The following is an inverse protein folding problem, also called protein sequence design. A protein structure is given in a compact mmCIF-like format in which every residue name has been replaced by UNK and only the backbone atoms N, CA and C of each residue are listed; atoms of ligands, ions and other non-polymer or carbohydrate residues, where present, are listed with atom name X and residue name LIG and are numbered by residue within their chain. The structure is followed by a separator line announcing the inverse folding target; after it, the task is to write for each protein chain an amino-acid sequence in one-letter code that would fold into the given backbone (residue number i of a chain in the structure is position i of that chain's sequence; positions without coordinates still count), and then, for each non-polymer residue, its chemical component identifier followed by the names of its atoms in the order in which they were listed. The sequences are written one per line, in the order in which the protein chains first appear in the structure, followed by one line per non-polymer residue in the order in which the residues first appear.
data_IF_690164361009
#
_entry.id   IF_690164361009
#
_cell.length_a   1.000
_cell.length_b   1.000
_cell.length_c   1.000
_cell.angle_alpha   90.00
_cell.angle_beta   90.00
_cell.angle_gamma   90.00
#
_symmetry.space_group_name_H-M   'P 1'
#
loop_
_entity.id
_entity.type
_entity.pdbx_description
1 polymer ?
#
# COMPACT_ATOMS: atom_id res chain seq x y z
N UNK A 1 82.20 -52.07 2.17
CA UNK A 1 83.54 -51.51 1.23
C UNK A 1 82.51 -50.45 0.81
N UNK A 2 83.11 -49.08 1.46
CA UNK A 2 83.51 -48.26 0.21
C UNK A 2 81.87 -47.21 -0.27
N UNK A 3 81.47 -46.19 -0.22
CA UNK A 3 82.12 -44.78 -0.02
C UNK A 3 82.13 -44.42 -1.73
N UNK A 4 81.25 -43.55 -1.92
CA UNK A 4 81.84 -42.58 -2.01
C UNK A 4 80.58 -41.10 -2.58
N UNK A 5 80.72 -40.03 -1.61
CA UNK A 5 80.47 -38.93 -1.97
C UNK A 5 80.63 -38.40 -2.90
N UNK A 6 80.06 -37.30 -3.86
CA UNK A 6 80.59 -35.84 -4.56
C UNK A 6 79.30 -34.99 -4.52
N UNK A 7 80.11 -34.21 -3.84
CA UNK A 7 78.92 -32.81 -3.96
C UNK A 7 78.46 -31.79 -5.83
N UNK A 8 77.74 -31.05 -5.26
CA UNK A 8 77.70 -29.58 -5.48
C UNK A 8 76.42 -29.06 -6.90
N UNK A 9 76.24 -28.24 -6.43
CA UNK A 9 76.10 -26.68 -6.99
C UNK A 9 75.64 -26.30 -7.91
N UNK A 10 74.82 -25.88 -7.77
CA UNK A 10 73.99 -24.51 -8.49
C UNK A 10 73.54 -24.67 -10.02
N UNK A 11 72.43 -24.15 -10.37
CA UNK A 11 72.19 -23.56 -10.98
C UNK A 11 70.51 -22.60 -11.18
N UNK A 12 70.63 -21.56 -10.51
CA UNK A 12 69.27 -20.85 -10.31
C UNK A 12 69.10 -20.49 -11.87
N UNK A 13 67.25 -20.96 -12.60
CA UNK A 13 67.06 -20.27 -13.54
C UNK A 13 65.41 -19.93 -13.09
N UNK A 14 65.22 -19.01 -13.02
CA UNK A 14 63.95 -18.37 -12.49
C UNK A 14 63.09 -18.29 -13.35
N UNK A 15 61.87 -19.20 -13.15
CA UNK A 15 60.41 -18.95 -13.64
C UNK A 15 59.71 -17.99 -13.21
N UNK A 16 59.70 -16.95 -13.45
CA UNK A 16 58.48 -16.02 -13.67
C UNK A 16 57.01 -16.47 -13.54
N UNK A 17 56.62 -17.10 -12.91
CA UNK A 17 55.20 -17.54 -12.64
C UNK A 17 54.21 -16.06 -12.33
N UNK A 18 53.41 -15.74 -13.49
CA UNK A 18 52.20 -14.89 -13.44
C UNK A 18 51.06 -15.44 -13.07
N UNK A 19 50.94 -14.89 -11.69
CA UNK A 19 49.76 -15.10 -11.04
C UNK A 19 49.00 -14.03 -11.92
N UNK A 20 48.07 -14.99 -11.97
CA UNK A 20 46.72 -14.48 -12.81
C UNK A 20 45.61 -14.29 -11.87
N UNK A 21 45.46 -12.59 -11.17
CA UNK A 21 44.90 -12.33 -10.21
C UNK A 21 43.59 -12.69 -10.75
N UNK A 22 43.08 -13.29 -10.45
CA UNK A 22 41.30 -13.76 -10.77
C UNK A 22 40.65 -12.55 -9.78
N UNK A 23 40.34 -11.97 -10.40
CA UNK A 23 39.28 -10.51 -9.55
C UNK A 23 38.58 -11.15 -9.13
N UNK A 24 37.94 -11.66 -7.85
CA UNK A 24 36.98 -11.92 -7.32
C UNK A 24 36.20 -10.24 -7.74
N UNK A 25 34.94 -10.61 -8.54
CA UNK A 25 33.85 -9.70 -8.95
C UNK A 25 33.14 -9.93 -7.21
N UNK A 26 33.28 -8.22 -6.99
CA UNK A 26 32.78 -7.66 -5.66
C UNK A 26 31.35 -8.41 -5.77
N UNK A 27 30.45 -8.94 -5.05
CA UNK A 27 29.07 -9.39 -5.46
C UNK A 27 28.39 -8.14 -5.60
N UNK A 28 27.73 -7.54 -6.74
CA UNK A 28 27.01 -6.32 -7.43
C UNK A 28 25.50 -6.86 -5.92
N UNK A 29 25.53 -5.39 -5.39
CA UNK A 29 24.49 -5.94 -4.35
C UNK A 29 23.52 -5.77 -5.17
N UNK A 30 22.47 -7.19 -4.97
CA UNK A 30 20.96 -7.74 -5.62
C UNK A 30 20.40 -6.49 -5.30
N UNK A 31 19.91 -5.45 -6.23
CA UNK A 31 19.23 -4.63 -6.29
C UNK A 31 18.02 -5.14 -5.25
N UNK A 32 17.52 -4.80 -3.75
CA UNK A 32 16.80 -4.97 -2.88
C UNK A 32 15.46 -5.10 -3.55
N UNK A 33 14.67 -5.98 -4.11
CA UNK A 33 13.21 -5.78 -4.67
C UNK A 33 12.48 -5.47 -3.39
N UNK A 34 12.22 -3.98 -3.58
CA UNK A 34 11.35 -3.35 -2.81
C UNK A 34 9.74 -3.99 -2.50
N UNK A 35 10.29 -4.76 -0.89
CA UNK A 35 9.12 -5.61 -0.51
C UNK A 35 7.64 -5.15 -0.74
N UNK A 36 6.67 -5.79 -0.52
CA UNK A 36 5.08 -5.43 -0.81
C UNK A 36 4.81 -4.81 0.22
N UNK A 37 4.05 -3.24 0.12
CA UNK A 37 3.44 -2.58 0.98
C UNK A 37 2.46 -3.18 1.83
N UNK A 38 2.05 -2.98 3.43
CA UNK A 38 0.67 -3.31 3.97
C UNK A 38 -0.22 -2.27 4.42
N UNK A 39 -1.05 -2.65 4.11
CA UNK A 39 -1.53 -1.17 3.85
C UNK A 39 -3.20 -1.28 5.06
N UNK A 40 -3.31 -0.31 6.30
CA UNK A 40 -4.54 -0.60 7.05
C UNK A 40 -5.35 0.67 6.26
N UNK A 41 -6.37 0.19 6.10
CA UNK A 41 -7.63 1.43 5.91
C UNK A 41 -8.44 1.33 7.12
N UNK A 42 -8.39 2.54 7.66
CA UNK A 42 -9.03 2.80 8.77
C UNK A 42 -10.22 3.51 8.75
N UNK A 43 -11.17 3.02 9.04
CA UNK A 43 -12.83 4.28 8.93
C UNK A 43 -12.73 4.60 10.60
N UNK A 44 -13.13 5.45 11.01
CA UNK A 44 -14.04 6.58 11.84
C UNK A 44 -15.37 6.65 11.80
N UNK A 45 -16.05 6.06 12.44
CA UNK A 45 -17.66 6.10 12.24
C UNK A 45 -18.35 7.27 13.00
N UNK A 46 -18.06 8.23 12.21
CA UNK A 46 -19.26 9.44 13.07
C UNK A 46 -20.48 9.75 12.74
N UNK A 47 -21.41 10.77 13.92
CA UNK A 47 -22.75 10.64 13.84
C UNK A 47 -23.08 11.94 13.22
N UNK A 48 -21.89 12.92 13.31
CA UNK A 48 -22.67 14.35 12.97
C UNK A 48 -21.13 15.31 12.34
N UNK A 49 -21.37 16.31 11.91
CA UNK A 49 -20.58 17.27 11.06
C UNK A 49 -19.58 17.79 12.58
N UNK A 50 -19.97 18.05 13.28
CA UNK A 50 -19.44 18.71 14.46
C UNK A 50 -18.38 17.78 15.08
N UNK A 51 -18.34 16.31 15.48
CA UNK A 51 -18.06 15.09 15.68
C UNK A 51 -16.78 15.09 15.05
N UNK A 52 -17.52 15.08 13.57
CA UNK A 52 -16.20 15.14 12.51
C UNK A 52 -14.92 15.87 12.18
N UNK A 53 -15.06 16.98 12.69
CA UNK A 53 -14.44 18.34 12.92
C UNK A 53 -13.37 17.74 13.42
N UNK A 54 -13.98 17.36 14.76
CA UNK A 54 -13.07 17.09 15.96
C UNK A 54 -12.10 15.54 16.01
N UNK A 55 -12.55 15.00 15.25
CA UNK A 55 -11.63 13.57 14.37
C UNK A 55 -10.60 14.54 13.88
N UNK A 56 -11.30 15.35 12.46
CA UNK A 56 -10.18 15.78 11.44
C UNK A 56 -9.50 16.69 12.56
N UNK A 57 -9.27 17.47 13.14
CA UNK A 57 -8.47 18.19 13.66
C UNK A 57 -7.55 17.42 14.93
N UNK A 58 -8.06 16.29 15.17
CA UNK A 58 -6.70 15.44 15.84
C UNK A 58 -5.84 14.77 14.97
N UNK A 59 -6.93 14.38 13.86
CA UNK A 59 -5.90 13.73 12.76
C UNK A 59 -4.79 14.40 12.21
N UNK A 60 -5.60 15.88 12.20
CA UNK A 60 -4.10 16.86 10.71
C UNK A 60 -3.03 17.06 12.19
N UNK A 61 -3.71 17.27 12.99
CA UNK A 61 -2.55 17.76 14.44
C UNK A 61 -1.46 17.34 14.96
N UNK A 62 -2.26 16.38 15.19
CA UNK A 62 -1.52 15.35 15.99
C UNK A 62 -1.49 14.11 15.18
N UNK A 63 -2.05 12.97 14.75
CA UNK A 63 -1.88 11.96 14.66
C UNK A 63 -1.15 11.61 12.75
N UNK A 64 -1.17 12.30 11.89
CA UNK A 64 -0.23 12.74 10.77
C UNK A 64 0.91 13.52 11.24
N UNK A 65 1.36 14.15 11.70
CA UNK A 65 2.57 14.58 12.19
C UNK A 65 3.36 13.32 12.98
N UNK A 66 2.66 12.59 13.48
CA UNK A 66 3.22 11.87 14.88
C UNK A 66 3.84 10.55 13.37
N UNK A 67 2.63 10.13 12.79
CA UNK A 67 3.15 9.04 11.84
C UNK A 67 4.12 9.14 10.88
N UNK A 68 4.50 10.39 10.55
CA UNK A 68 5.31 11.14 9.81
C UNK A 68 7.00 10.96 10.15
N UNK A 69 6.40 11.06 11.65
CA UNK A 69 7.94 10.76 12.72
C UNK A 69 8.31 9.58 12.52
N UNK A 70 7.19 8.36 13.00
CA UNK A 70 7.76 7.35 13.14
C UNK A 70 7.70 6.53 11.40
N UNK A 71 7.65 7.68 10.86
CA UNK A 71 8.81 7.05 9.27
C UNK A 71 7.87 6.72 8.50
N UNK A 72 6.32 7.06 8.39
CA UNK A 72 5.15 6.40 7.42
C UNK A 72 4.74 7.45 6.25
N UNK A 73 4.84 7.50 6.01
CA UNK A 73 4.34 8.84 4.52
C UNK A 73 3.54 8.31 3.69
N UNK A 74 2.68 9.15 2.78
CA UNK A 74 1.63 9.11 1.80
C UNK A 74 0.42 8.86 2.61
N UNK A 75 0.30 9.11 3.79
CA UNK A 75 -1.16 9.09 4.43
C UNK A 75 -2.15 9.32 3.78
N UNK A 76 -3.29 9.08 3.41
CA UNK A 76 -4.34 9.68 2.67
C UNK A 76 -5.77 9.76 3.77
N UNK A 77 -6.34 10.60 4.12
CA UNK A 77 -7.51 11.03 4.56
C UNK A 77 -8.52 11.34 3.84
N UNK A 78 -9.74 10.79 3.85
CA UNK A 78 -10.97 10.98 2.81
C UNK A 78 -12.30 11.14 3.72
N UNK A 79 -12.85 11.69 2.84
CA UNK A 79 -15.00 11.63 3.56
C UNK A 79 -15.65 11.24 2.43
N UNK A 80 -16.71 10.75 2.44
CA UNK A 80 -17.35 10.32 1.40
C UNK A 80 -17.98 11.69 0.41
N UNK A 81 -18.44 11.83 -0.74
CA UNK A 81 -19.06 12.68 -1.74
C UNK A 81 -20.26 11.75 -1.49
N UNK A 82 -21.01 12.89 -1.37
CA UNK A 82 -22.92 12.98 -1.17
C UNK A 82 -23.36 12.59 0.18
N UNK A 83 -22.51 11.86 0.55
CA UNK A 83 -23.00 11.31 1.30
C UNK A 83 -24.00 11.59 2.59
N UNK A 84 -25.14 11.14 2.58
CA UNK A 84 -26.36 11.71 3.35
C UNK A 84 -26.37 11.04 4.64
N UNK A 85 -26.04 11.51 6.04
CA UNK A 85 -25.67 11.33 7.28
C UNK A 85 -24.72 10.33 7.64
N UNK A 86 -24.16 10.48 6.88
CA UNK A 86 -22.56 9.31 7.09
C UNK A 86 -21.14 10.70 6.61
N UNK A 87 -20.46 10.95 8.07
CA UNK A 87 -19.41 11.59 8.66
C UNK A 87 -18.66 10.82 8.72
N UNK A 88 -18.19 9.60 8.25
CA UNK A 88 -17.18 8.77 8.23
C UNK A 88 -15.81 9.19 7.94
N UNK A 89 -15.03 9.03 8.33
CA UNK A 89 -13.51 9.86 8.08
C UNK A 89 -13.03 8.14 7.90
N UNK A 90 -12.32 7.77 6.08
CA UNK A 90 -11.48 7.19 6.05
C UNK A 90 -9.76 7.49 6.16
N UNK A 91 -9.16 6.86 6.71
CA UNK A 91 -7.52 7.36 6.75
C UNK A 91 -6.60 5.39 6.21
N UNK A 92 -5.94 5.90 4.85
CA UNK A 92 -4.99 5.23 4.13
C UNK A 92 -3.66 4.97 4.70
N UNK A 93 -2.87 4.00 5.86
CA UNK A 93 -1.91 4.25 6.17
C UNK A 93 -0.96 3.09 5.84
N UNK A 94 0.01 3.61 4.58
CA UNK A 94 1.20 2.40 4.19
C UNK A 94 2.13 2.03 5.23
N UNK A 95 2.38 0.77 4.93
CA UNK A 95 3.60 0.37 5.78
C UNK A 95 4.49 -0.54 5.53
N UNK A 96 5.83 -0.21 5.66
CA UNK A 96 6.50 -0.98 4.75
C UNK A 96 7.08 -2.42 4.97
N UNK A 97 6.26 -3.17 6.38
CA UNK A 97 6.14 -4.66 6.77
C UNK A 97 5.54 -4.69 8.19
N UNK A 98 5.37 -5.65 8.27
CA UNK A 98 4.24 -5.95 9.44
C UNK A 98 4.69 -5.22 10.86
N UNK A 99 6.19 -5.41 10.82
CA UNK A 99 7.05 -4.70 12.19
C UNK A 99 6.75 -3.31 12.30
N UNK A 100 6.86 -3.03 10.99
CA UNK A 100 6.30 -1.29 11.26
C UNK A 100 4.92 -1.08 11.83
N UNK A 101 3.94 -1.43 11.10
CA UNK A 101 2.63 -1.64 12.07
C UNK A 101 2.21 -2.14 13.34
N UNK A 102 3.09 -3.55 13.90
CA UNK A 102 2.92 -3.54 15.04
C UNK A 102 3.64 -2.62 16.13
N UNK A 103 4.75 -2.50 15.57
CA UNK A 103 5.57 -0.97 16.38
C UNK A 103 4.78 0.00 16.81
N UNK A 104 3.71 0.17 15.75
CA UNK A 104 3.42 1.69 15.79
C UNK A 104 2.55 2.58 17.01
N UNK A 105 2.15 1.37 17.70
CA UNK A 105 1.78 2.20 19.37
C UNK A 105 3.07 2.59 20.27
N UNK A 106 3.66 1.83 20.06
CA UNK A 106 4.89 1.58 21.25
C UNK A 106 5.34 2.78 20.51
N UNK A 107 5.49 3.37 19.53
CA UNK A 107 6.18 4.70 18.91
C UNK A 107 4.98 5.90 19.39
N UNK A 108 4.10 5.64 18.94
CA UNK A 108 3.42 6.61 19.27
C UNK A 108 3.06 7.09 20.89
N UNK A 109 3.18 6.18 21.78
CA UNK A 109 3.23 5.99 22.83
C UNK A 109 4.34 6.84 23.58
N UNK A 110 5.69 6.63 22.68
CA UNK A 110 6.89 7.23 23.27
C UNK A 110 7.05 8.53 22.90
N UNK A 111 6.19 9.48 22.19
CA UNK A 111 6.16 10.74 21.35
C UNK A 111 5.69 11.46 22.21
N UNK A 112 6.91 12.08 22.90
CA UNK A 112 6.04 13.45 23.27
C UNK A 112 5.08 14.53 22.51
N UNK A 113 5.84 15.01 21.65
CA UNK A 113 4.71 16.06 20.59
C UNK A 113 3.57 15.08 20.37
N UNK A 114 3.29 13.96 19.75
CA UNK A 114 2.16 13.96 19.79
C UNK A 114 0.90 13.58 21.12
N UNK A 115 1.75 13.28 22.46
CA UNK A 115 0.97 13.60 23.17
C UNK A 115 0.44 14.56 24.12
N UNK A 116 1.25 15.59 23.97
CA UNK A 116 0.81 16.82 23.86
C UNK A 116 -0.05 17.54 22.72
N UNK A 117 0.60 17.46 21.34
CA UNK A 117 -0.93 17.73 20.12
C UNK A 117 -2.07 16.98 20.23
N UNK A 118 -2.16 15.52 20.72
CA UNK A 118 -3.19 14.82 21.60
C UNK A 118 -3.69 14.97 22.69
N UNK A 119 -3.79 16.21 23.50
CA UNK A 119 -3.86 16.47 25.05
C UNK A 119 -5.25 16.72 25.17
N UNK A 120 -5.98 17.43 24.35
CA UNK A 120 -7.66 17.98 24.27
C UNK A 120 -8.76 16.52 23.74
N UNK A 121 -7.82 16.15 22.82
CA UNK A 121 -8.70 14.81 21.97
C UNK A 121 -8.62 13.60 23.38
N UNK A 122 -7.48 13.49 23.81
CA UNK A 122 -7.52 12.22 24.68
C UNK A 122 -8.11 12.65 25.90
N UNK A 123 -8.51 14.13 26.39
CA UNK A 123 -9.40 14.21 27.32
C UNK A 123 -10.88 14.60 27.38
N UNK A 124 -11.12 14.25 26.36
CA UNK A 124 -12.66 14.21 25.82
C UNK A 124 -13.62 13.07 26.65
N UNK A 125 -14.27 13.38 27.74
CA UNK A 125 -15.14 12.32 28.37
C UNK A 125 -15.87 11.21 27.33
N UNK A 126 -15.88 10.13 27.47
CA UNK A 126 -16.54 8.94 27.41
C UNK A 126 -18.00 9.29 26.58
N UNK A 127 -19.17 9.90 27.19
CA UNK A 127 -19.76 10.65 26.44
C UNK A 127 -20.17 11.57 25.77
N UNK A 128 -18.99 12.19 25.61
CA UNK A 128 -19.09 13.16 24.66
C UNK A 128 -17.98 12.41 23.50
N UNK A 129 -17.31 11.27 23.20
CA UNK A 129 -16.72 10.79 22.34
C UNK A 129 -17.48 11.28 21.09
N UNK A 130 -15.96 11.56 20.34
CA UNK A 130 -16.66 11.70 18.58
C UNK A 130 -16.88 10.82 17.58
N UNK A 131 -16.39 9.59 18.22
CA UNK A 131 -16.74 8.49 16.83
C UNK A 131 -17.35 7.64 17.91
N UNK A 132 -18.23 6.54 16.99
CA UNK A 132 -19.32 5.25 18.06
C UNK A 132 -18.18 4.17 17.83
N UNK A 133 -16.95 4.36 16.64
CA UNK A 133 -16.47 2.91 16.48
C UNK A 133 -15.26 3.70 15.39
N UNK A 134 -14.19 2.63 15.57
CA UNK A 134 -12.75 2.77 14.58
C UNK A 134 -12.67 1.61 14.28
N UNK A 135 -12.83 1.07 12.86
CA UNK A 135 -12.72 -0.36 11.91
C UNK A 135 -11.35 -0.08 11.50
N UNK A 136 -10.54 -1.30 11.71
CA UNK A 136 -9.80 -1.45 11.01
C UNK A 136 -9.32 -2.75 9.72
N UNK A 137 -8.88 -2.40 8.49
CA UNK A 137 -8.63 -3.42 7.71
C UNK A 137 -7.23 -3.62 7.33
N UNK A 138 -6.68 -4.54 7.41
CA UNK A 138 -5.12 -4.98 7.16
C UNK A 138 -5.10 -5.49 5.80
N UNK A 139 -4.62 -5.07 4.76
CA UNK A 139 -4.17 -5.48 3.31
C UNK A 139 -2.64 -5.65 2.79
N UNK A 140 -2.35 -6.72 2.06
CA UNK A 140 -1.26 -6.69 1.88
C UNK A 140 -0.68 -6.78 0.06
N UNK A 141 -0.28 -5.21 -0.12
CA UNK A 141 -0.41 -4.62 -1.30
C UNK A 141 0.18 -5.60 -2.72
N UNK A 142 -0.72 -5.60 -3.95
CA UNK A 142 -0.20 -7.05 -4.99
C UNK A 142 0.66 -6.32 -5.99
N UNK A 143 1.41 -7.86 -6.15
CA UNK A 143 2.57 -7.79 -6.60
C UNK A 143 3.08 -6.94 -8.06
N UNK A 144 1.89 -6.75 -8.55
CA UNK A 144 1.81 -6.07 -9.74
C UNK A 144 1.65 -4.62 -9.78
N UNK A 145 2.01 -4.25 -8.26
CA UNK A 145 1.66 -2.75 -7.66
C UNK A 145 2.06 -2.84 -6.36
N UNK A 146 3.62 -3.07 -6.10
CA UNK A 146 3.92 -4.05 -4.35
C UNK A 146 3.93 -2.28 -3.29
N UNK A 147 3.72 -0.91 -4.08
CA UNK A 147 3.51 0.04 -3.46
C UNK A 147 3.31 0.83 -3.96
N UNK A 148 2.54 1.65 -2.67
CA UNK A 148 1.26 2.96 -3.20
C UNK A 148 1.94 4.02 -4.16
N UNK A 149 0.89 4.74 -4.77
CA UNK A 149 1.00 5.53 -5.90
C UNK A 149 0.05 6.80 -5.81
N UNK A 150 0.69 7.75 -5.42
CA UNK A 150 0.20 9.22 -5.32
C UNK A 150 -0.34 9.62 -6.68
N UNK A 151 -1.40 9.95 -6.92
CA UNK A 151 -2.05 10.92 -7.83
C UNK A 151 -1.16 12.15 -8.74
N UNK A 152 -0.38 11.59 -9.97
CA UNK A 152 0.16 12.80 -10.30
C UNK A 152 -0.87 13.88 -11.11
N UNK A 153 -0.48 15.22 -10.69
CA UNK A 153 -1.06 16.63 -11.47
C UNK A 153 -1.27 17.11 -9.53
N UNK A 154 -2.19 18.05 -10.11
CA UNK A 154 -2.90 19.09 -8.92
C UNK A 154 -3.89 18.97 -8.56
N UNK A 155 -4.07 18.56 -7.03
CA UNK A 155 -5.87 17.81 -6.41
C UNK A 155 -6.43 18.85 -6.17
N UNK A 156 -7.55 18.71 -5.85
CA UNK A 156 -7.91 17.32 -5.38
C UNK A 156 -8.63 16.65 -6.44
N UNK A 157 -8.64 15.44 -6.29
CA UNK A 157 -9.22 14.41 -6.90
C UNK A 157 -10.39 13.56 -6.46
N UNK A 158 -10.85 13.24 -7.39
CA UNK A 158 -11.79 12.10 -7.14
C UNK A 158 -11.15 10.96 -6.91
N UNK A 159 -11.70 9.74 -5.74
CA UNK A 159 -11.41 8.61 -5.50
C UNK A 159 -12.72 7.38 -5.43
N UNK A 160 -11.71 6.60 -6.33
CA UNK A 160 -13.05 5.59 -5.73
C UNK A 160 -12.55 4.42 -4.99
N UNK A 161 -13.05 4.29 -4.12
CA UNK A 161 -12.87 3.04 -3.37
C UNK A 161 -13.79 1.89 -3.65
N UNK A 162 -12.57 0.97 -3.78
CA UNK A 162 -13.73 -0.37 -4.50
C UNK A 162 -13.37 -1.82 -3.83
N UNK A 163 -14.54 -2.47 -3.16
CA UNK A 163 -14.09 -3.84 -2.44
C UNK A 163 -14.77 -5.07 -3.29
N UNK A 164 -14.38 -6.00 -3.64
CA UNK A 164 -14.71 -7.22 -4.75
C UNK A 164 -14.51 -8.51 -3.69
N UNK A 165 -15.54 -8.75 -3.05
CA UNK A 165 -15.98 -10.08 -2.04
C UNK A 165 -15.94 -11.15 -3.20
N UNK A 166 -15.22 -12.46 -2.82
CA UNK A 166 -15.60 -13.63 -2.86
C UNK A 166 -16.20 -15.29 -2.36
N UNK A 167 -16.59 -15.59 -2.76
CA UNK A 167 -17.44 -16.46 -1.67
C UNK A 167 -16.45 -18.29 -1.16
N UNK A 168 -14.92 -17.80 -1.88
CA UNK A 168 -14.21 -18.50 -0.98
C UNK A 168 -12.73 -17.60 -1.42
N UNK A 169 -11.91 -18.82 -0.49
CA UNK A 169 -10.15 -18.16 -0.84
C UNK A 169 -9.61 -18.13 -2.19
N UNK A 170 -9.74 -19.23 -3.02
CA UNK A 170 -9.33 -19.78 -4.25
C UNK A 170 -9.86 -19.14 -5.48
N UNK A 171 -11.32 -18.65 -5.61
CA UNK A 171 -11.61 -17.47 -6.13
C UNK A 171 -10.99 -16.13 -5.86
N UNK A 172 -11.31 -15.82 -4.54
CA UNK A 172 -10.23 -14.32 -3.93
C UNK A 172 -9.20 -14.25 -4.92
N UNK A 173 -8.42 -15.48 -4.61
CA UNK A 173 -6.95 -15.84 -4.92
C UNK A 173 -6.86 -15.52 -7.01
N UNK A 174 -7.72 -16.08 -7.24
CA UNK A 174 -7.82 -16.18 -9.03
C UNK A 174 -8.40 -14.92 -9.24
N UNK A 175 -8.82 -13.75 -8.40
CA UNK A 175 -9.41 -11.94 -9.05
C UNK A 175 -7.93 -11.49 -8.81
N UNK A 176 -6.66 -11.74 -7.46
CA UNK A 176 -5.73 -11.48 -7.48
C UNK A 176 -4.79 -11.50 -8.50
N UNK A 177 -4.53 -12.92 -9.19
CA UNK A 177 -3.90 -13.16 -10.15
C UNK A 177 -4.81 -12.77 -11.25
N UNK A 178 -5.89 -11.97 -12.07
CA UNK A 178 -6.39 -11.61 -12.88
C UNK A 178 -5.81 -10.18 -13.12
N UNK A 179 -6.38 -9.15 -11.83
CA UNK A 179 -5.36 -8.06 -11.55
C UNK A 179 -3.71 -8.16 -12.07
N UNK A 180 -2.85 -8.88 -11.11
CA UNK A 180 -1.94 -9.02 -11.69
C UNK A 180 -1.38 -9.45 -12.56
N UNK A 181 -2.13 -10.16 -13.55
CA UNK A 181 -2.11 -10.49 -14.98
C UNK A 181 -2.38 -9.90 -16.76
N UNK A 182 -2.40 -8.75 -15.77
CA UNK A 182 -2.98 -7.73 -16.94
C UNK A 182 -4.27 -6.44 -16.53
N UNK A 183 -5.03 -6.87 -15.77
CA UNK A 183 -6.26 -6.15 -15.23
C UNK A 183 -5.45 -4.48 -14.98
N UNK A 184 -4.62 -4.32 -14.09
CA UNK A 184 -3.46 -3.08 -13.70
C UNK A 184 -3.37 -2.38 -14.93
N UNK A 185 -2.35 -3.51 -15.70
CA UNK A 185 -1.60 -2.96 -16.74
C UNK A 185 -3.12 -2.02 -17.82
N UNK A 186 -4.30 -2.64 -18.03
CA UNK A 186 -5.26 -2.42 -18.84
C UNK A 186 -6.22 -0.95 -18.11
N UNK A 187 -6.21 -0.74 -16.34
CA UNK A 187 -6.73 0.12 -15.64
C UNK A 187 -5.90 1.11 -16.24
N UNK A 188 -4.60 1.48 -16.17
CA UNK A 188 -3.35 2.30 -16.88
C UNK A 188 -3.85 2.31 -18.14
N UNK A 189 -3.44 2.00 -19.11
CA UNK A 189 -3.89 2.35 -20.40
C UNK A 189 -5.29 2.86 -20.40
N UNK A 190 -5.92 2.82 -19.77
CA UNK A 190 -7.41 3.77 -20.03
C UNK A 190 -7.60 4.70 -18.59
N UNK A 191 -6.29 5.13 -18.46
CA UNK A 191 -6.08 6.28 -17.43
C UNK A 191 -7.05 6.08 -16.00
N UNK A 192 -7.81 5.04 -15.26
CA UNK A 192 -7.96 4.69 -14.31
C UNK A 192 -6.86 4.75 -13.53
N UNK A 193 -6.62 5.70 -12.84
CA UNK A 193 -4.96 5.93 -12.57
C UNK A 193 -4.69 5.22 -10.95
N UNK A 194 -4.60 4.18 -10.36
CA UNK A 194 -4.73 3.32 -9.69
C UNK A 194 -3.88 3.77 -8.23
N UNK A 195 -4.18 3.92 -6.80
CA UNK A 195 -3.50 4.28 -5.87
C UNK A 195 -2.60 3.40 -4.63
N UNK A 196 -3.43 2.37 -4.94
CA UNK A 196 -3.41 1.09 -4.38
C UNK A 196 -4.18 -0.28 -5.02
N UNK A 197 -3.46 -1.36 -4.58
CA UNK A 197 -4.16 -2.64 -4.69
C UNK A 197 -4.09 -3.53 -3.50
N UNK A 198 -5.33 -3.81 -2.81
CA UNK A 198 -4.25 -5.11 -1.75
C UNK A 198 -5.31 -5.97 -1.44
N UNK A 199 -4.90 -6.95 -0.97
CA UNK A 199 -5.62 -8.43 -0.73
C UNK A 199 -5.60 -8.32 0.63
N UNK A 200 -6.80 -8.69 0.75
CA UNK A 200 -7.34 -8.42 2.17
C UNK A 200 -6.85 -9.63 3.44
N UNK A 201 -6.14 -9.41 4.28
CA UNK A 201 -5.43 -10.28 5.37
C UNK A 201 -6.45 -10.74 6.82
N UNK A 202 -7.06 -9.31 7.12
CA UNK A 202 -7.96 -8.79 8.04
C UNK A 202 -8.80 -8.17 8.01
N UNK A 203 -9.85 -8.55 8.61
CA UNK A 203 -10.68 -7.17 8.24
C UNK A 203 -12.58 -8.16 7.88
N UNK A 204 -13.30 -7.66 7.80
CA UNK A 204 -14.52 -7.95 7.64
C UNK A 204 -14.99 -8.61 5.92
N UNK A 205 -15.86 -8.90 5.69
CA UNK A 205 -16.47 -9.82 4.35
C UNK A 205 -15.34 -10.67 3.75
N UNK A 206 -14.21 -11.25 4.73
CA UNK A 206 -13.39 -12.08 4.03
C UNK A 206 -13.76 -12.79 2.69
N UNK A 207 -12.99 -13.78 2.18
CA UNK A 207 -12.13 -13.07 1.48
C UNK A 207 -12.57 -12.26 0.18
N UNK A 208 -11.70 -10.92 0.65
CA UNK A 208 -11.96 -9.96 -0.12
C UNK A 208 -10.80 -9.32 -1.12
N UNK A 209 -10.22 -8.40 -1.92
CA UNK A 209 -9.64 -7.29 -2.23
C UNK A 209 -9.96 -6.10 -2.12
N UNK A 210 -9.35 -5.22 -1.78
CA UNK A 210 -10.11 -3.48 -2.07
C UNK A 210 -9.01 -2.96 -2.92
N UNK A 211 -9.15 -1.80 -3.52
CA UNK A 211 -8.28 -1.00 -4.27
C UNK A 211 -8.94 0.19 -4.09
N UNK A 212 -8.23 1.35 -4.44
CA UNK A 212 -8.49 2.30 -5.03
C UNK A 212 -7.99 3.35 -6.21
N UNK A 213 -8.75 4.26 -7.02
CA UNK A 213 -8.09 4.61 -8.10
C UNK A 213 -8.70 6.70 -8.02
N UNK A 214 -7.99 6.91 -8.77
CA UNK A 214 -7.98 8.08 -8.55
C UNK A 214 -8.42 8.47 -10.16
N UNK A 215 -9.12 9.72 -10.26
CA UNK A 215 -9.43 11.01 -11.45
C UNK A 215 -9.66 12.19 -11.30
N UNK A 216 -9.13 13.34 -12.47
CA UNK A 216 -9.24 14.60 -11.88
C UNK A 216 -11.10 15.09 -11.47
N UNK A 217 -12.27 14.41 -11.86
CA UNK A 217 -13.55 14.63 -11.53
C UNK A 217 -14.22 13.15 -12.06
N UNK A 218 -15.96 13.24 -11.49
CA UNK A 218 -16.44 11.87 -11.73
C UNK A 218 -16.76 11.59 -13.55
N UNK A 219 -16.82 12.96 -14.21
CA UNK A 219 -17.00 12.84 -15.64
C UNK A 219 -15.80 12.02 -16.20
N UNK A 220 -14.52 12.57 -16.18
CA UNK A 220 -13.70 11.68 -16.33
C UNK A 220 -13.38 10.39 -15.74
N UNK A 221 -13.55 9.89 -14.73
CA UNK A 221 -13.46 9.37 -13.96
C UNK A 221 -14.65 7.97 -14.99
N UNK A 222 -16.15 8.40 -14.90
CA UNK A 222 -16.99 7.23 -15.88
C UNK A 222 -16.27 7.45 -17.38
N UNK A 223 -15.74 8.08 -18.00
CA UNK A 223 -14.72 7.67 -19.07
C UNK A 223 -14.40 6.92 -19.36
N UNK A 224 -13.06 6.93 -17.90
CA UNK A 224 -12.06 6.08 -17.82
C UNK A 224 -12.64 4.69 -18.24
N UNK A 225 -13.67 4.36 -17.00
CA UNK A 225 -13.88 3.26 -17.22
C UNK A 225 -15.40 2.90 -18.28
N UNK A 226 -15.50 3.86 -19.04
CA UNK A 226 -16.28 3.51 -20.29
C UNK A 226 -15.38 2.82 -21.22
N UNK A 227 -13.92 3.23 -21.45
CA UNK A 227 -12.34 2.69 -21.74
C UNK A 227 -12.37 1.44 -21.29
N UNK A 228 -12.08 1.40 -20.12
CA UNK A 228 -12.03 -0.25 -19.97
C UNK A 228 -13.15 -1.37 -20.18
N UNK A 229 -14.34 -0.82 -19.90
CA UNK A 229 -15.07 -1.40 -20.34
C UNK A 229 -14.93 -2.05 -21.85
N UNK A 230 -14.13 -1.32 -22.71
CA UNK A 230 -14.13 -1.45 -24.48
C UNK A 230 -12.75 -2.22 -24.53
N UNK A 231 -11.59 -1.69 -23.70
CA UNK A 231 -10.45 -2.62 -23.67
C UNK A 231 -10.25 -4.15 -24.56
N UNK A 232 -9.73 -4.48 -25.58
CA UNK A 232 -9.73 -5.63 -26.19
C UNK A 232 -9.02 -7.11 -25.29
N UNK A 233 -7.99 -6.45 -24.51
CA UNK A 233 -7.11 -7.15 -23.74
C UNK A 233 -8.80 -7.55 -22.24
N UNK A 234 -9.24 -6.36 -22.07
CA UNK A 234 -10.57 -6.84 -20.87
C UNK A 234 -11.35 -7.75 -21.82
N UNK A 235 -12.28 -7.46 -22.73
CA UNK A 235 -13.30 -8.18 -23.33
C UNK A 235 -12.13 -9.87 -23.50
N UNK A 236 -11.01 -10.14 -23.81
CA UNK A 236 -10.44 -11.31 -23.35
C UNK A 236 -10.19 -11.80 -22.54
N UNK A 237 -9.66 -11.63 -21.17
CA UNK A 237 -9.13 -11.43 -20.12
C UNK A 237 -10.52 -12.25 -19.82
N UNK A 238 -11.93 -11.41 -19.03
CA UNK A 238 -13.10 -11.71 -18.90
C UNK A 238 -13.47 -12.90 -19.16
N UNK A 239 -13.20 -13.34 -20.42
CA UNK A 239 -13.53 -14.56 -21.10
C UNK A 239 -12.60 -15.61 -20.51
N UNK A 240 -11.97 -15.61 -19.91
CA UNK A 240 -10.92 -17.08 -19.70
C UNK A 240 -12.23 -17.52 -18.93
N UNK A 241 -12.15 -19.08 -18.72
CA UNK A 241 -12.81 -19.89 -17.73
C UNK A 241 -12.03 -19.63 -16.51
N UNK A 242 -11.00 -19.84 -16.13
CA UNK A 242 -10.67 -19.70 -14.42
C UNK A 242 -11.13 -18.40 -13.98
N UNK A 243 -11.27 -17.18 -14.78
CA UNK A 243 -11.60 -15.89 -14.17
C UNK A 243 -13.15 -15.70 -13.83
N UNK A 244 -14.12 -16.72 -14.15
CA UNK A 244 -15.35 -16.28 -14.27
C UNK A 244 -15.64 -16.86 -12.91
N UNK A 245 -16.61 -16.37 -11.94
CA UNK A 245 -17.53 -16.11 -10.80
C UNK A 245 -16.41 -15.53 -9.84
N UNK A 246 -15.49 -14.88 -10.16
CA UNK A 246 -14.33 -14.86 -9.51
C UNK A 246 -14.57 -13.37 -8.32
N UNK A 247 -15.70 -13.02 -8.14
CA UNK A 247 -16.62 -12.04 -7.64
C UNK A 247 -17.81 -12.07 -7.36
N UNK A 248 -18.70 -12.01 -6.21
CA UNK A 248 -19.38 -12.02 -5.75
C UNK A 248 -20.28 -11.27 -5.22
N UNK A 249 -19.41 -10.12 -4.93
CA UNK A 249 -20.24 -8.99 -4.65
C UNK A 249 -19.26 -7.29 -4.85
N UNK A 250 -19.49 -6.53 -5.31
CA UNK A 250 -19.05 -5.29 -5.49
C UNK A 250 -19.49 -4.17 -4.47
N UNK A 251 -18.75 -3.33 -3.69
CA UNK A 251 -19.10 -2.36 -2.51
C UNK A 251 -18.30 -1.45 -3.93
N UNK A 252 -18.69 -0.16 -3.68
CA UNK A 252 -17.37 1.18 -4.04
C UNK A 252 -18.29 2.27 -3.68
N UNK A 253 -17.51 3.31 -2.99
CA UNK A 253 -17.23 4.51 -2.23
C UNK A 253 -16.45 5.56 -3.52
N UNK A 254 -17.49 7.07 -3.53
CA UNK A 254 -16.52 8.10 -3.65
C UNK A 254 -16.07 8.76 -3.18
N UNK A 255 -15.01 9.44 -3.08
CA UNK A 255 -14.02 9.70 -1.65
C UNK A 255 -13.73 10.96 -2.35
N UNK A 256 -13.50 12.23 -1.07
CA UNK A 256 -12.79 13.42 -1.66
C UNK A 256 -11.72 13.20 -0.37
N UNK A 257 -10.61 13.88 -0.91
CA UNK A 257 -9.30 14.00 0.18
C UNK A 257 -9.93 15.34 1.19
N UNK A 258 -9.38 14.79 2.38
CA UNK A 258 -9.33 16.48 3.38
C UNK A 258 -7.99 17.17 3.02
N UNK A 259 -8.29 18.61 3.23
CA UNK A 259 -6.98 19.39 2.79
C UNK A 259 -5.47 18.90 3.53
N UNK A 260 -5.37 18.46 4.07
CA UNK A 260 -4.43 17.90 4.83
C UNK A 260 -3.90 16.16 4.38
N UNK A 261 -4.89 15.50 3.92
CA UNK A 261 -4.55 14.56 2.84
C UNK A 261 -3.09 14.25 2.35
N UNK A 262 -2.14 13.94 2.72
CA UNK A 262 -0.71 13.64 1.93
C UNK A 262 -1.18 12.42 0.59
N UNK A 263 -2.23 12.59 0.31
CA UNK A 263 -2.87 11.79 -1.25
C UNK A 263 -3.85 12.92 -1.55
N UNK A 264 -4.16 13.85 -2.71
CA UNK A 264 -4.77 14.25 -3.09
C UNK A 264 -5.29 14.60 -4.55
#
# INVERSE_FOLDING_TARGET
MQQNRINRRSLLAGILGAVAALGLGQPVPAAEQQGQEYYELRTYRIANEQNQKVVSDYLEQALMPALNRAGIKKVGVFKEIDAKDDYSLYMLIPFQSLNQLASLNDKLEADKAYHAAAASYFAIPKKDAPYSRIESRLMKAFKGMPILETPKGKGPNLFELRTYESHNANLARLKVDMFNSGEIDIMRDVLLAPVFYGEMLIGDDVPNLTYMLSAPNREAHDKHWEGFRKHPEWDRMKKMDKYKGTVSKITNWYLEPLPYSEIQ
#
